data_IF_980121506087
#
_entry.id   IF_980121506087
#
_cell.length_a   1.000
_cell.length_b   1.000
_cell.length_c   1.000
_cell.angle_alpha   90.00
_cell.angle_beta   90.00
_cell.angle_gamma   90.00
#
_symmetry.space_group_name_H-M   'P 1'
#
loop_
_entity.id
_entity.type
_entity.pdbx_description
1 polymer ?
#
# COMPACT_ATOMS: atom_id res chain seq x y z
N UNK A 1 19.08 8.45 -0.08
CA UNK A 1 17.94 8.85 0.54
C UNK A 1 16.61 8.03 0.57
N UNK A 2 16.65 7.56 1.76
CA UNK A 2 15.33 6.51 2.15
C UNK A 2 14.19 6.51 0.95
N UNK A 3 13.92 5.70 0.57
CA UNK A 3 12.72 5.75 -0.61
C UNK A 3 11.40 5.68 -0.20
N UNK A 4 11.68 5.13 1.06
CA UNK A 4 10.16 5.39 1.97
C UNK A 4 9.75 7.06 2.75
N UNK A 5 10.51 8.39 2.26
CA UNK A 5 10.60 9.39 2.29
C UNK A 5 9.93 10.00 1.26
N UNK A 6 10.57 9.25 0.65
CA UNK A 6 10.09 9.69 -1.64
C UNK A 6 8.35 9.05 -1.57
N UNK A 7 8.09 8.04 -1.46
CA UNK A 7 6.72 7.57 -1.35
C UNK A 7 5.61 8.34 -0.46
N UNK A 8 6.21 8.37 0.88
CA UNK A 8 5.19 9.76 1.72
C UNK A 8 5.01 11.20 0.99
N UNK A 9 5.90 12.17 0.85
CA UNK A 9 5.57 12.85 0.12
C UNK A 9 4.30 12.69 -1.20
N UNK A 10 4.57 11.47 -2.13
CA UNK A 10 3.55 11.04 -3.20
C UNK A 10 1.99 11.30 -2.25
N UNK A 11 1.79 10.87 -0.77
CA UNK A 11 0.81 10.49 -0.43
C UNK A 11 0.10 11.40 -0.15
N UNK A 12 0.63 12.38 0.30
CA UNK A 12 0.63 13.59 0.73
C UNK A 12 0.02 14.55 -0.43
N UNK A 13 0.96 14.58 -1.51
CA UNK A 13 0.38 14.97 -2.85
C UNK A 13 -0.91 15.08 -3.74
N UNK A 14 -1.04 13.30 -3.24
CA UNK A 14 -2.32 12.71 -3.37
C UNK A 14 -3.80 13.16 -2.71
N UNK A 15 -3.56 13.48 -1.81
CA UNK A 15 -4.55 14.41 -0.76
C UNK A 15 -4.94 15.83 -0.88
N UNK A 16 -3.83 16.49 -1.49
CA UNK A 16 -3.53 17.87 -2.06
C UNK A 16 -4.45 17.37 -3.37
N UNK A 17 -4.16 17.25 -4.18
CA UNK A 17 -5.30 16.46 -5.48
C UNK A 17 -6.62 16.49 -5.49
N UNK A 18 -6.71 14.98 -4.70
CA UNK A 18 -8.05 15.01 -4.02
C UNK A 18 -8.94 15.47 -3.60
N UNK A 19 -8.25 16.82 -2.85
CA UNK A 19 -9.22 17.46 -2.01
C UNK A 19 -9.33 19.14 -3.00
N UNK A 20 -8.34 19.07 -4.30
CA UNK A 20 -8.76 20.22 -5.08
C UNK A 20 -10.13 19.75 -6.01
N UNK A 21 -9.85 18.31 -6.35
CA UNK A 21 -11.27 17.80 -7.31
C UNK A 21 -12.70 17.50 -6.20
N UNK A 22 -12.32 17.52 -5.02
CA UNK A 22 -13.80 17.22 -4.06
C UNK A 22 -14.14 19.11 -4.10
N UNK A 23 -13.48 19.80 -4.12
CA UNK A 23 -14.03 21.01 -3.56
C UNK A 23 -14.69 21.75 -5.11
N UNK A 24 -13.56 21.08 -6.13
CA UNK A 24 -14.02 21.18 -7.81
C UNK A 24 -15.71 21.12 -7.65
N UNK A 25 -15.65 20.04 -7.28
CA UNK A 25 -17.14 19.08 -7.08
C UNK A 25 -17.95 19.90 -6.50
N UNK A 26 -17.84 20.03 -5.56
CA UNK A 26 -19.19 20.83 -4.32
C UNK A 26 -19.00 22.52 -4.98
N UNK A 27 -18.59 23.18 -5.74
CA UNK A 27 -18.76 24.33 -5.54
C UNK A 27 -19.43 23.99 -7.39
N UNK A 28 -19.08 22.96 -8.15
CA UNK A 28 -20.06 22.93 -9.76
C UNK A 28 -21.33 22.17 -9.11
N UNK A 29 -21.24 21.47 -8.27
CA UNK A 29 -22.52 21.14 -8.11
C UNK A 29 -23.75 21.92 -7.03
N UNK A 30 -23.07 23.04 -6.17
CA UNK A 30 -23.87 24.11 -5.69
C UNK A 30 -24.26 24.09 -4.48
N UNK A 31 -23.62 22.47 -3.74
CA UNK A 31 -23.59 22.10 -2.62
C UNK A 31 -24.47 23.16 -1.64
N UNK A 32 -25.12 22.86 -0.51
CA UNK A 32 -26.05 24.34 0.03
C UNK A 32 -25.42 25.52 -0.10
N UNK A 33 -25.66 25.90 -1.82
CA UNK A 33 -25.44 26.96 -2.51
C UNK A 33 -24.45 27.61 -2.11
N UNK A 34 -23.15 26.91 -2.15
CA UNK A 34 -21.84 27.77 -1.38
C UNK A 34 -21.52 28.01 -2.49
N UNK A 35 -21.48 27.33 -4.10
CA UNK A 35 -20.78 27.79 -5.55
C UNK A 35 -20.97 29.67 -5.18
N UNK A 36 -22.66 29.30 -5.57
CA UNK A 36 -23.22 30.92 -5.26
C UNK A 36 -22.78 32.15 -4.09
N UNK A 37 -22.76 31.06 -3.22
CA UNK A 37 -22.09 32.09 -2.26
C UNK A 37 -20.70 32.31 -2.16
N UNK A 38 -19.67 32.03 -2.65
CA UNK A 38 -18.31 32.04 -3.15
C UNK A 38 -18.45 33.09 -4.38
N UNK A 39 -19.46 32.98 -5.21
CA UNK A 39 -18.88 33.34 -6.70
C UNK A 39 -19.55 35.41 -6.43
N UNK A 40 -20.41 35.61 -5.39
CA UNK A 40 -21.51 36.32 -5.17
C UNK A 40 -20.72 37.47 -3.65
N UNK A 41 -19.43 36.60 -3.06
CA UNK A 41 -19.14 36.84 -1.98
C UNK A 41 -17.85 37.87 -2.18
N UNK A 42 -17.34 38.97 -1.53
CA UNK A 42 -16.29 39.42 -1.56
C UNK A 42 -14.89 38.32 -0.64
N UNK A 43 -15.38 37.96 0.19
CA UNK A 43 -14.62 36.52 0.89
C UNK A 43 -15.12 35.38 -0.17
N UNK A 44 -14.73 35.32 -1.17
CA UNK A 44 -14.87 34.18 -1.39
C UNK A 44 -13.69 33.30 -1.82
N UNK A 45 -12.73 33.88 -2.37
CA UNK A 45 -11.55 33.35 -2.25
C UNK A 45 -11.32 33.07 -1.12
N UNK A 46 -11.48 33.65 0.07
CA UNK A 46 -10.81 32.72 1.43
C UNK A 46 -11.78 31.62 2.05
N UNK A 47 -12.92 31.79 1.64
CA UNK A 47 -13.75 30.37 1.80
C UNK A 47 -13.53 29.51 1.27
N UNK A 48 -13.09 29.37 -0.84
CA UNK A 48 -12.62 28.25 -0.81
C UNK A 48 -11.24 27.76 -0.81
N UNK A 49 -10.44 28.96 -0.08
CA UNK A 49 -9.11 28.32 0.27
C UNK A 49 -9.17 27.52 1.89
N UNK A 50 -10.02 28.40 2.83
CA UNK A 50 -10.37 27.72 4.07
C UNK A 50 -10.75 26.05 4.18
N UNK A 51 -12.23 26.09 2.74
CA UNK A 51 -12.59 24.88 2.34
C UNK A 51 -11.61 23.71 1.80
N UNK A 52 -10.96 24.46 0.66
CA UNK A 52 -9.97 23.75 0.24
C UNK A 52 -8.68 22.66 1.32
N UNK A 53 -8.01 23.75 2.14
CA UNK A 53 -7.03 23.67 3.17
C UNK A 53 -7.49 22.17 4.04
N UNK A 54 -9.05 23.00 4.33
CA UNK A 54 -9.53 21.80 5.33
C UNK A 54 -10.11 20.41 5.11
N UNK A 55 -10.59 20.30 3.72
CA UNK A 55 -10.58 19.63 3.34
C UNK A 55 -9.11 18.46 2.80
N UNK A 56 -7.72 19.28 1.99
CA UNK A 56 -6.83 18.46 1.72
C UNK A 56 -5.97 18.09 3.17
N UNK A 57 -6.28 18.47 4.74
CA UNK A 57 -5.45 18.36 5.82
C UNK A 57 -6.45 16.96 6.04
N UNK A 58 -8.11 16.67 5.78
CA UNK A 58 -8.34 15.42 6.00
C UNK A 58 -8.18 14.14 5.15
N UNK A 59 -8.42 14.68 3.73
CA UNK A 59 -7.33 13.45 2.55
C UNK A 59 -6.29 13.29 2.84
N UNK A 60 -4.90 13.94 3.35
CA UNK A 60 -3.83 14.13 3.91
C UNK A 60 -3.91 13.13 4.97
N UNK A 61 -4.55 13.23 5.93
CA UNK A 61 -4.65 12.79 7.38
C UNK A 61 -4.48 10.61 6.63
N UNK A 62 -6.14 10.77 5.88
CA UNK A 62 -6.60 9.35 5.68
C UNK A 62 -5.22 8.71 5.07
N UNK A 63 -4.83 9.11 3.67
CA UNK A 63 -3.94 8.65 2.56
C UNK A 63 -2.49 8.48 3.76
N UNK A 64 -2.03 9.39 4.92
CA UNK A 64 -1.41 8.97 6.03
C UNK A 64 -1.34 8.15 6.74
N UNK A 65 -2.64 7.82 7.27
CA UNK A 65 -2.91 6.93 8.30
C UNK A 65 -2.72 5.41 7.53
N UNK A 66 -3.00 4.85 6.49
CA UNK A 66 -3.51 3.95 5.21
C UNK A 66 -1.54 3.16 4.75
N UNK A 67 -1.14 4.74 4.53
CA UNK A 67 0.42 4.39 4.35
C UNK A 67 1.29 3.73 5.53
N UNK A 68 1.12 4.38 6.57
CA UNK A 68 1.30 3.55 7.84
C UNK A 68 1.17 2.47 8.33
N UNK A 69 -0.05 1.92 8.37
CA UNK A 69 -0.68 0.12 8.43
C UNK A 69 -0.47 -0.46 7.55
N UNK A 70 -0.20 0.04 6.01
CA UNK A 70 0.53 -0.74 5.16
C UNK A 70 2.07 -0.89 4.82
N UNK A 71 2.61 0.14 5.50
CA UNK A 71 3.88 0.08 5.99
C UNK A 71 4.19 -0.94 7.24
N UNK A 72 3.52 -0.97 7.84
CA UNK A 72 3.55 -2.06 9.08
C UNK A 72 3.41 -3.61 8.09
N UNK A 73 2.30 -4.02 7.53
CA UNK A 73 1.99 -4.90 6.82
C UNK A 73 3.46 -5.65 5.75
N UNK A 74 4.27 -4.29 5.61
CA UNK A 74 5.59 -4.77 4.81
C UNK A 74 6.20 -5.03 5.43
N UNK A 75 6.67 -4.76 6.48
CA UNK A 75 8.10 -5.39 7.26
C UNK A 75 7.87 -6.81 8.30
N UNK A 76 7.14 -7.75 7.86
CA UNK A 76 7.05 -8.51 9.24
C UNK A 76 6.29 -9.75 8.36
N UNK A 77 5.84 -9.93 7.18
CA UNK A 77 5.56 -11.14 6.25
C UNK A 77 6.24 -11.27 4.91
N UNK A 78 7.56 -12.95 5.23
CA UNK A 78 7.85 -13.52 3.89
C UNK A 78 6.71 -13.83 2.88
N UNK A 79 6.59 -12.85 1.94
CA UNK A 79 6.15 -12.67 0.83
C UNK A 79 6.26 -14.18 0.42
N UNK A 80 4.47 -14.98 0.49
CA UNK A 80 4.32 -16.27 -0.37
C UNK A 80 4.51 -16.13 -1.51
N UNK A 81 5.30 -17.45 -1.79
CA UNK A 81 5.44 -17.35 -2.99
C UNK A 81 6.81 -18.41 -3.32
N UNK A 82 7.54 -18.33 -2.67
CA UNK A 82 9.10 -19.40 -2.69
C UNK A 82 8.93 -20.53 -2.17
N UNK A 83 7.86 -21.51 -2.45
CA UNK A 83 8.50 -23.19 -1.58
C UNK A 83 9.75 -22.97 -1.37
N UNK A 84 10.49 -22.71 -0.33
CA UNK A 84 11.98 -23.79 0.09
C UNK A 84 11.92 -25.03 0.56
N UNK A 85 11.50 -25.87 -0.36
CA UNK A 85 10.89 -27.39 0.48
C UNK A 85 12.42 -27.68 1.01
N UNK A 86 12.74 -27.95 2.23
CA UNK A 86 13.96 -28.61 2.52
C UNK A 86 14.53 -29.21 1.51
N UNK A 87 15.70 -29.09 0.92
CA UNK A 87 16.49 -28.93 -0.48
C UNK A 87 17.07 -30.50 0.06
N UNK A 88 16.34 -31.39 -0.65
CA UNK A 88 16.41 -32.97 -0.55
C UNK A 88 17.74 -33.33 -0.96
N UNK A 89 18.79 -33.04 -0.01
CA UNK A 89 20.16 -33.75 -0.16
C UNK A 89 20.24 -35.57 -0.76
N UNK A 90 20.46 -36.20 -1.69
CA UNK A 90 20.61 -37.41 -1.28
C UNK A 90 21.09 -37.75 -0.36
N UNK A 91 21.03 -38.61 0.09
CA UNK A 91 21.97 -39.05 1.30
C UNK A 91 21.88 -40.75 0.85
N UNK A 92 23.39 -41.17 0.72
CA UNK A 92 23.77 -42.45 0.10
C UNK A 92 23.27 -43.36 1.36
N UNK A 93 22.63 -44.68 0.64
CA UNK A 93 22.14 -45.72 1.85
C UNK A 93 23.27 -46.65 1.12
N UNK A 94 24.29 -47.03 2.13
CA UNK A 94 25.09 -48.44 1.28
C UNK A 94 24.25 -49.46 1.70
N UNK A 95 23.79 -49.70 0.27
CA UNK A 95 22.95 -51.50 0.37
C UNK A 95 24.04 -52.60 0.79
N UNK A 96 23.67 -53.29 1.95
CA UNK A 96 24.10 -54.31 2.37
C UNK A 96 23.74 -55.74 0.87
N UNK A 97 24.63 -55.89 -0.12
CA UNK A 97 24.64 -56.92 -0.99
C UNK A 97 24.29 -58.10 -0.20
N UNK A 98 22.99 -58.55 -0.11
CA UNK A 98 22.98 -59.98 0.02
C UNK A 98 23.98 -61.03 -0.94
N UNK A 99 24.56 -61.52 -0.24
CA UNK A 99 25.75 -62.43 -1.05
C UNK A 99 24.89 -63.31 -1.91
N UNK A 100 25.27 -63.38 -3.02
CA UNK A 100 24.78 -64.72 -3.57
C UNK A 100 24.86 -66.23 -2.70
N UNK A 101 23.49 -66.71 -1.86
CA UNK A 101 23.67 -68.47 -1.95
C UNK A 101 24.16 -69.30 -2.92
N UNK A 102 25.50 -69.21 -3.01
CA UNK A 102 26.18 -70.35 -3.87
C UNK A 102 25.53 -71.65 -3.45
N UNK A 103 24.41 -71.85 -4.42
CA UNK A 103 23.41 -73.09 -4.09
C UNK A 103 24.68 -74.35 -4.88
N UNK A 104 25.37 -74.61 -3.55
CA UNK A 104 25.89 -76.03 -4.02
C UNK A 104 24.83 -77.09 -3.95
N UNK A 105 25.12 -78.30 -3.99
CA UNK A 105 24.00 -79.52 -4.50
C UNK A 105 23.30 -79.76 -5.76
N UNK A 106 23.77 -80.50 -6.35
CA UNK A 106 24.03 -81.61 -6.10
C UNK A 106 24.58 -82.48 -7.52
#
# INVERSE_FOLDING_TARGET
>A
MPELIKLYIKSALWGLVLAALFVAILLWFNIANLGALVFGSDSGVIAVLALWISNAVVFGGVQFGFKIMAMAERDDTPRGGTWVGPEMQPVPIPAKASKPQRRTLR
#
